data_IF_959455791113
#
_entry.id   IF_959455791113
#
_cell.length_a   1.000
_cell.length_b   1.000
_cell.length_c   1.000
_cell.angle_alpha   90.00
_cell.angle_beta   90.00
_cell.angle_gamma   90.00
#
_symmetry.space_group_name_H-M   'P 1'
#
loop_
_entity.id
_entity.type
_entity.pdbx_description
1 polymer ?
#
# COMPACT_ATOMS: atom_id res chain seq x y z
N UNK A 1 -8.56 22.68 0.82
CA UNK A 1 -8.42 22.01 1.72
C UNK A 1 -8.35 22.74 3.11
N UNK A 2 -8.48 22.12 4.14
CA UNK A 2 -9.25 22.45 5.34
C UNK A 2 -8.27 22.74 6.57
N UNK A 3 -8.16 24.37 6.82
CA UNK A 3 -6.91 24.97 7.66
C UNK A 3 -7.42 24.29 9.01
N UNK A 4 -5.84 24.47 9.56
CA UNK A 4 -5.20 22.98 10.49
C UNK A 4 -6.49 23.50 11.69
N UNK A 5 -6.42 24.56 11.91
CA UNK A 5 -7.13 25.17 13.23
C UNK A 5 -8.38 24.31 13.33
N UNK A 6 -9.22 24.90 11.84
CA UNK A 6 -10.38 24.02 11.50
C UNK A 6 -10.78 22.71 11.86
N UNK A 7 -9.58 22.20 11.40
CA UNK A 7 -10.09 20.77 11.42
C UNK A 7 -9.51 20.71 13.13
N UNK A 8 -8.39 21.32 13.71
CA UNK A 8 -8.39 20.87 15.20
C UNK A 8 -9.92 21.57 16.22
N UNK A 9 -10.49 22.79 15.93
CA UNK A 9 -11.96 22.77 16.47
C UNK A 9 -12.86 21.52 15.92
N UNK A 10 -13.16 20.94 15.00
CA UNK A 10 -14.00 20.21 14.96
C UNK A 10 -13.30 18.36 15.73
N UNK A 11 -12.43 17.91 15.83
CA UNK A 11 -11.64 17.38 16.72
C UNK A 11 -12.10 16.85 17.65
N UNK A 12 -11.56 18.15 18.21
CA UNK A 12 -11.87 18.65 20.29
C UNK A 12 -13.16 18.19 20.39
N UNK A 13 -14.27 18.38 19.53
CA UNK A 13 -15.68 18.32 19.83
C UNK A 13 -15.84 16.66 20.13
N UNK A 14 -15.07 16.07 19.85
CA UNK A 14 -15.16 14.24 20.09
C UNK A 14 -13.90 13.44 20.50
N UNK A 15 -13.00 14.15 21.16
CA UNK A 15 -11.73 13.54 21.34
C UNK A 15 -10.90 14.64 22.13
N UNK A 16 -10.61 14.01 23.56
CA UNK A 16 -9.61 14.92 24.39
C UNK A 16 -8.35 14.03 23.98
N UNK A 17 -8.32 13.12 23.44
CA UNK A 17 -6.42 12.51 22.57
C UNK A 17 -6.00 12.38 21.40
N UNK A 18 -5.90 13.92 20.69
CA UNK A 18 -5.41 14.00 19.63
C UNK A 18 -4.12 14.47 19.30
N UNK A 19 -4.08 14.26 17.91
CA UNK A 19 -2.91 15.18 17.45
C UNK A 19 -3.23 15.57 16.14
N UNK A 20 -3.20 16.94 15.81
CA UNK A 20 -3.35 17.11 14.16
C UNK A 20 -2.44 18.25 13.42
N UNK A 21 -2.14 17.70 12.37
CA UNK A 21 -1.17 18.09 11.17
C UNK A 21 0.23 17.16 11.76
N UNK A 22 -0.15 15.98 12.25
CA UNK A 22 1.46 15.25 12.35
C UNK A 22 1.97 14.90 10.44
N UNK A 23 3.22 14.37 10.28
CA UNK A 23 3.51 14.27 9.53
C UNK A 23 5.18 13.14 10.01
N UNK A 24 4.82 12.58 10.54
CA UNK A 24 5.51 11.27 10.78
C UNK A 24 5.50 10.10 9.73
N UNK A 25 4.62 10.10 9.31
CA UNK A 25 3.93 8.84 8.18
C UNK A 25 2.93 9.41 7.10
N UNK A 26 3.06 10.27 7.14
CA UNK A 26 2.40 11.24 5.98
C UNK A 26 1.86 12.44 6.94
N UNK A 27 0.89 13.76 6.07
CA UNK A 27 0.07 14.50 6.47
C UNK A 27 -1.50 13.96 6.61
N UNK A 28 -1.48 14.48 8.07
CA UNK A 28 -2.40 13.26 8.65
C UNK A 28 -2.70 13.97 9.71
N UNK A 29 -3.89 13.51 10.67
CA UNK A 29 -4.50 13.89 11.99
C UNK A 29 -5.01 12.35 12.64
N UNK A 30 -4.47 12.09 13.64
CA UNK A 30 -4.94 11.02 14.71
C UNK A 30 -5.71 11.28 15.91
N UNK A 31 -6.71 10.87 16.18
CA UNK A 31 -7.21 11.56 17.32
C UNK A 31 -8.24 10.06 17.97
N UNK A 32 -8.36 10.03 18.96
CA UNK A 32 -9.31 8.92 19.89
C UNK A 32 -10.92 9.45 19.80
N UNK A 33 -11.47 8.57 19.49
CA UNK A 33 -13.12 9.42 19.30
C UNK A 33 -13.78 8.77 20.84
N UNK A 34 -14.19 9.43 21.71
CA UNK A 34 -13.86 9.14 23.00
C UNK A 34 -15.33 8.76 23.16
N UNK A 35 -16.82 8.55 22.92
CA UNK A 35 -17.70 8.08 22.63
C UNK A 35 -17.55 6.70 22.12
N UNK A 36 -16.97 6.62 20.94
CA UNK A 36 -16.78 4.71 20.56
C UNK A 36 -15.97 4.20 20.94
N UNK A 37 -14.87 4.22 21.61
CA UNK A 37 -13.42 3.87 22.21
C UNK A 37 -12.72 3.82 21.08
N UNK A 38 -12.56 4.35 20.18
CA UNK A 38 -12.00 3.95 18.57
C UNK A 38 -11.17 4.85 18.21
N UNK A 39 -9.63 4.78 17.70
CA UNK A 39 -8.82 5.92 17.46
C UNK A 39 -8.90 5.63 15.68
N UNK A 40 -9.11 7.03 15.45
CA UNK A 40 -9.20 7.02 13.75
C UNK A 40 -8.23 7.40 13.56
N UNK A 41 -7.44 7.47 12.29
CA UNK A 41 -6.36 8.23 11.61
C UNK A 41 -6.41 8.55 10.22
N UNK A 42 -6.67 9.83 10.08
CA UNK A 42 -7.25 10.79 8.76
C UNK A 42 -5.86 11.27 8.07
N UNK A 43 -5.65 10.76 7.11
CA UNK A 43 -4.42 10.66 6.20
C UNK A 43 -4.72 11.62 5.08
N UNK A 44 -3.94 12.66 5.09
CA UNK A 44 -4.47 13.65 3.58
C UNK A 44 -3.59 13.08 2.42
N UNK A 45 -4.16 13.47 1.30
CA UNK A 45 -3.64 12.95 -0.16
C UNK A 45 -4.07 13.79 -1.17
N UNK A 46 -2.89 14.47 -2.08
CA UNK A 46 -2.92 15.09 -3.02
C UNK A 46 -3.87 13.87 -3.86
N UNK A 47 -4.68 15.03 -5.08
CA UNK A 47 -5.24 14.21 -6.02
C UNK A 47 -4.98 13.73 -7.04
N UNK A 48 -3.29 14.69 -7.38
CA UNK A 48 -2.57 14.51 -8.42
C UNK A 48 -2.34 12.98 -8.33
N UNK A 49 -1.37 13.10 -6.96
CA UNK A 49 -0.81 11.57 -6.34
C UNK A 49 -1.60 10.18 -6.30
N UNK A 50 -3.39 9.99 -6.40
CA UNK A 50 -3.97 9.33 -6.52
C UNK A 50 -3.70 8.99 -8.18
N UNK A 51 -4.22 9.76 -8.87
CA UNK A 51 -3.65 9.91 -10.50
C UNK A 51 -2.95 9.50 -10.89
N UNK A 52 -1.41 10.21 -10.36
CA UNK A 52 -0.54 9.58 -11.16
C UNK A 52 -0.10 7.77 -10.56
N UNK A 53 -0.38 7.13 -9.43
CA UNK A 53 -0.28 6.30 -8.91
C UNK A 53 -1.16 5.14 -9.84
N UNK A 54 -1.96 5.47 -10.22
CA UNK A 54 -3.38 4.63 -10.92
C UNK A 54 -2.64 4.92 -12.43
N UNK A 55 -2.35 5.81 -13.00
CA UNK A 55 -1.92 5.84 -14.14
C UNK A 55 -0.46 5.06 -14.77
N UNK A 56 0.24 5.13 -13.72
CA UNK A 56 1.71 4.53 -13.21
C UNK A 56 1.59 2.76 -13.46
N UNK A 57 0.74 2.30 -12.33
CA UNK A 57 0.30 1.25 -12.21
C UNK A 57 -1.03 0.39 -13.54
N UNK A 58 -2.01 0.91 -13.60
CA UNK A 58 -3.05 0.59 -14.09
C UNK A 58 -3.26 0.28 -15.25
N UNK A 59 -1.94 1.89 -16.18
CA UNK A 59 -2.04 2.29 -17.22
C UNK A 59 -0.91 1.58 -17.83
N UNK A 60 0.03 2.38 -16.89
CA UNK A 60 1.78 2.50 -17.96
C UNK A 60 2.60 0.95 -17.19
N UNK A 61 1.13 -0.12 -16.19
CA UNK A 61 2.19 -1.49 -16.24
C UNK A 61 3.26 -1.31 -15.35
N UNK A 62 3.52 -0.57 -14.69
CA UNK A 62 4.98 -0.48 -13.92
C UNK A 62 4.77 -1.14 -12.47
N UNK A 63 5.96 -2.42 -12.43
CA UNK A 63 5.65 -2.55 -10.91
C UNK A 63 6.61 -2.16 -9.91
N UNK A 64 6.18 -2.37 -9.04
CA UNK A 64 7.24 -1.86 -7.83
C UNK A 64 8.13 -3.00 -7.31
N UNK A 65 8.65 -3.00 -6.23
CA UNK A 65 9.57 -4.29 -5.96
C UNK A 65 8.55 -4.65 -4.65
N UNK A 66 7.27 -5.98 -4.93
CA UNK A 66 6.40 -6.04 -3.70
C UNK A 66 5.43 -5.16 -3.97
N UNK A 67 4.62 -5.21 -3.33
CA UNK A 67 3.09 -4.45 -3.34
C UNK A 67 2.94 -3.63 -4.32
N UNK A 68 2.74 -4.17 -5.50
CA UNK A 68 2.68 -3.23 -6.78
C UNK A 68 1.31 -2.42 -6.86
N UNK A 69 0.14 -3.64 -6.25
CA UNK A 69 -1.00 -3.32 -6.51
C UNK A 69 -1.72 -3.04 -5.31
N UNK A 70 -0.92 -2.33 -4.32
CA UNK A 70 -1.34 -2.28 -2.92
C UNK A 70 -2.50 -1.37 -2.89
N UNK A 71 -1.81 -0.12 -3.08
CA UNK A 71 -2.30 1.40 -3.57
C UNK A 71 -4.08 1.11 -4.31
N UNK A 72 -4.08 0.05 -5.66
CA UNK A 72 -5.13 -0.07 -6.40
C UNK A 72 -6.34 -1.15 -5.48
N UNK A 73 -5.66 -1.85 -4.15
CA UNK A 73 -6.87 -2.70 -3.73
C UNK A 73 -7.07 -1.99 -2.94
N UNK A 74 -6.51 -0.97 -1.89
CA UNK A 74 -7.46 -0.15 -0.94
C UNK A 74 -7.90 1.25 -1.93
N UNK A 75 -7.69 1.38 -2.95
CA UNK A 75 -8.73 2.30 -3.68
C UNK A 75 -10.26 1.65 -4.40
N UNK A 76 -10.15 0.60 -4.23
CA UNK A 76 -11.50 -0.87 -4.67
C UNK A 76 -11.86 -0.99 -3.58
N UNK A 77 -11.31 -1.03 -2.46
CA UNK A 77 -12.05 -1.49 -1.67
C UNK A 77 -12.69 -0.36 -0.19
N UNK A 78 -12.56 1.08 -0.46
CA UNK A 78 -12.62 2.17 -0.09
C UNK A 78 -14.09 2.46 0.22
N UNK A 79 -14.41 2.69 1.17
CA UNK A 79 -15.76 3.37 0.86
C UNK A 79 -15.92 4.69 0.97
N UNK A 80 -16.51 5.00 -0.20
CA UNK A 80 -16.82 6.63 -0.56
C UNK A 80 -17.81 7.43 0.35
N UNK A 81 -17.50 8.30 1.55
CA UNK A 81 -18.10 9.30 2.28
C UNK A 81 -19.11 10.17 1.94
N UNK A 82 -17.93 10.92 0.79
CA UNK A 82 -18.60 12.36 0.35
C UNK A 82 -17.64 12.39 -1.27
N UNK A 83 -18.04 12.36 -2.36
CA UNK A 83 -17.39 12.64 -3.48
C UNK A 83 -18.08 13.69 -4.02
N UNK A 84 -18.17 15.52 -4.27
CA UNK A 84 -19.04 15.64 -4.52
C UNK A 84 -18.90 16.10 -5.92
N UNK A 85 -17.95 15.82 -6.55
CA UNK A 85 -17.63 16.49 -8.03
C UNK A 85 -17.91 14.34 -8.67
N UNK A 86 -17.82 13.17 -7.72
CA UNK A 86 -17.56 11.53 -8.82
C UNK A 86 -16.48 11.51 -9.19
N UNK A 87 -15.49 12.17 -8.40
CA UNK A 87 -13.72 12.03 -9.13
C UNK A 87 -13.46 10.95 -8.77
N UNK A 88 -13.37 10.56 -7.36
CA UNK A 88 -13.36 9.01 -6.58
C UNK A 88 -13.92 8.32 -7.21
N UNK A 89 -15.24 8.08 -7.37
CA UNK A 89 -16.12 7.04 -7.60
C UNK A 89 -15.49 6.86 -9.24
N UNK A 90 -15.02 8.09 -10.15
CA UNK A 90 -14.56 7.65 -11.54
C UNK A 90 -13.60 6.72 -11.74
N UNK A 91 -12.69 7.07 -10.70
CA UNK A 91 -11.04 6.69 -10.66
C UNK A 91 -11.44 4.95 -10.03
N UNK A 92 -12.34 4.73 -9.25
CA UNK A 92 -12.89 3.40 -8.30
C UNK A 92 -13.49 2.59 -9.80
N UNK A 93 -14.22 3.46 -10.72
CA UNK A 93 -14.73 2.49 -11.30
C UNK A 93 -14.41 2.00 -12.66
N UNK A 94 -12.60 2.74 -12.73
CA UNK A 94 -11.55 2.46 -14.08
C UNK A 94 -11.03 0.85 -13.24
N UNK A 95 -11.48 0.75 -12.17
CA UNK A 95 -11.12 -0.78 -11.70
C UNK A 95 -11.53 -1.87 -12.18
N UNK A 96 -12.97 -1.79 -12.23
CA UNK A 96 -13.86 -2.66 -12.57
C UNK A 96 -14.06 -3.13 -14.67
N UNK A 97 -12.40 -3.77 -14.59
CA UNK A 97 -12.04 -3.92 -16.22
C UNK A 97 -10.98 -5.13 -15.56
N UNK A 98 -10.85 -5.82 -16.84
CA UNK A 98 -10.13 -7.26 -16.00
C UNK A 98 -9.16 -6.71 -16.00
N UNK A 99 -8.51 -7.36 -15.12
CA UNK A 99 -7.02 -7.22 -14.31
C UNK A 99 -5.79 -7.42 -15.90
N UNK A 100 -4.67 -6.29 -16.07
CA UNK A 100 -3.89 -6.41 -17.42
C UNK A 100 -3.21 -6.95 -17.48
N UNK A 101 -2.89 -7.84 -18.37
CA UNK A 101 -2.42 -9.23 -18.66
C UNK A 101 -0.47 -8.24 -18.35
N UNK A 102 -0.39 -7.50 -19.32
CA UNK A 102 0.80 -7.07 -19.60
C UNK A 102 1.68 -6.56 -17.88
N UNK A 103 0.17 -5.85 -16.82
CA UNK A 103 1.11 -5.66 -15.82
C UNK A 103 1.17 -6.94 -14.71
N UNK A 104 0.23 -8.07 -14.83
CA UNK A 104 0.78 -9.17 -14.55
C UNK A 104 2.00 -10.00 -14.83
N UNK A 105 2.42 -10.22 -16.27
CA UNK A 105 3.76 -10.53 -16.75
C UNK A 105 4.73 -9.36 -16.16
N UNK A 106 4.52 -8.09 -15.99
CA UNK A 106 5.73 -7.01 -15.64
C UNK A 106 5.94 -7.72 -14.18
N UNK A 107 4.81 -7.51 -13.14
CA UNK A 107 5.07 -7.78 -12.02
C UNK A 107 5.82 -8.77 -11.45
N UNK A 108 5.06 -10.22 -11.82
CA UNK A 108 6.10 -11.61 -12.11
C UNK A 108 7.44 -11.13 -12.51
N UNK A 109 7.88 -10.54 -13.16
CA UNK A 109 9.35 -10.54 -14.16
C UNK A 109 9.88 -9.98 -13.51
N UNK A 110 9.12 -8.89 -13.14
CA UNK A 110 10.10 -7.74 -12.00
C UNK A 110 11.10 -8.51 -10.65
N UNK A 111 9.54 -9.11 -10.10
CA UNK A 111 9.80 -9.58 -8.67
C UNK A 111 10.39 -10.93 -8.70
N UNK A 112 10.17 -12.03 -10.43
CA UNK A 112 11.06 -13.06 -10.10
C UNK A 112 12.65 -12.81 -10.24
N UNK A 113 13.08 -11.54 -11.17
CA UNK A 113 14.47 -11.35 -10.46
C UNK A 113 14.51 -10.74 -9.48
N UNK A 114 14.11 -10.21 -8.62
CA UNK A 114 14.50 -9.75 -7.20
C UNK A 114 14.48 -11.06 -6.37
N UNK A 115 13.88 -12.14 -6.47
CA UNK A 115 14.13 -12.77 -5.18
C UNK A 115 14.98 -14.22 -6.03
N UNK A 116 15.30 -14.61 -6.79
CA UNK A 116 16.36 -15.41 -6.79
C UNK A 116 17.01 -15.31 -8.67
N UNK A 117 16.75 -15.01 -9.51
CA UNK A 117 17.64 -14.54 -11.82
C UNK A 117 18.56 -13.48 -11.40
N UNK A 118 18.86 -12.57 -9.89
CA UNK A 118 20.10 -12.26 -9.74
C UNK A 118 21.51 -13.05 -9.51
N UNK A 119 22.23 -13.31 -9.46
CA UNK A 119 23.24 -14.28 -9.08
C UNK A 119 23.93 -13.62 -7.99
N UNK A 120 23.84 -12.34 -7.76
CA UNK A 120 24.87 -11.91 -6.48
C UNK A 120 23.84 -10.84 -6.21
N UNK A 121 23.03 -10.82 -6.17
CA UNK A 121 22.40 -9.07 -5.83
C UNK A 121 20.47 -9.75 -5.30
N UNK A 122 20.38 -10.88 -5.53
CA UNK A 122 18.71 -11.46 -5.27
C UNK A 122 18.78 -11.64 -3.98
N UNK A 123 17.36 -11.29 -3.42
CA UNK A 123 17.04 -11.67 -1.55
C UNK A 123 17.24 -12.92 -1.18
N UNK A 124 17.25 -13.90 -2.33
CA UNK A 124 17.80 -15.22 -1.79
C UNK A 124 18.98 -15.58 -1.34
N UNK A 125 20.28 -14.64 -2.59
CA UNK A 125 21.35 -14.44 -2.02
C UNK A 125 21.77 -13.79 -1.01
N UNK A 126 21.21 -12.43 -0.81
CA UNK A 126 21.04 -11.71 0.47
C UNK A 126 21.19 -12.53 1.63
N UNK A 127 20.14 -13.28 2.03
CA UNK A 127 19.82 -13.97 2.88
C UNK A 127 20.53 -15.45 3.27
N UNK A 128 21.04 -16.33 2.04
CA UNK A 128 21.71 -17.11 2.35
C UNK A 128 23.27 -16.49 3.14
N UNK A 129 23.77 -15.37 2.50
CA UNK A 129 25.10 -14.69 2.94
C UNK A 129 24.77 -14.34 4.31
N UNK A 130 23.61 -13.89 4.97
CA UNK A 130 23.53 -13.13 5.85
C UNK A 130 22.98 -14.51 6.70
N UNK A 131 22.71 -15.69 6.80
CA UNK A 131 22.39 -16.58 7.41
C UNK A 131 23.99 -17.42 7.69
N UNK A 132 24.59 -17.17 6.56
CA UNK A 132 25.92 -18.06 6.91
C UNK A 132 27.19 -16.87 8.00
N UNK A 133 26.43 -15.81 8.46
CA UNK A 133 26.78 -14.41 9.38
C UNK A 133 26.64 -14.82 10.49
N UNK A 134 25.36 -15.65 10.67
CA UNK A 134 24.43 -15.31 11.61
C UNK A 134 24.36 -14.15 12.36
N UNK A 135 23.65 -13.25 11.14
CA UNK A 135 23.35 -12.13 11.05
C UNK A 135 22.16 -11.71 11.17
N UNK A 136 20.81 -11.22 12.10
CA UNK A 136 19.68 -11.62 12.50
C UNK A 136 19.21 -10.83 11.85
N UNK A 137 19.35 -9.53 12.27
CA UNK A 137 19.21 -8.16 11.17
C UNK A 137 18.87 -8.29 10.21
N UNK A 138 20.16 -8.58 8.84
CA UNK A 138 20.32 -8.88 8.03
C UNK A 138 18.64 -10.40 7.91
N UNK A 139 19.10 -11.04 8.48
CA UNK A 139 18.06 -12.61 8.27
C UNK A 139 16.62 -11.91 8.09
N UNK A 140 16.42 -11.09 8.97
CA UNK A 140 14.98 -9.91 9.20
C UNK A 140 14.42 -9.35 8.55
N UNK A 141 15.43 -8.44 8.08
CA UNK A 141 15.05 -7.60 7.01
C UNK A 141 15.14 -8.17 5.15
N UNK A 142 15.74 -9.31 4.76
CA UNK A 142 15.99 -9.85 3.93
C UNK A 142 14.84 -10.77 3.58
N UNK A 143 14.03 -11.24 4.76
CA UNK A 143 13.40 -12.17 4.35
C UNK A 143 11.70 -11.18 4.85
N UNK A 144 11.68 -10.07 4.50
CA UNK A 144 11.12 -9.38 4.52
C UNK A 144 10.48 -9.01 3.43
N UNK A 145 11.70 -8.46 3.23
CA UNK A 145 11.56 -8.01 1.05
C UNK A 145 11.21 -9.07 0.31
N UNK A 146 12.13 -10.43 0.67
CA UNK A 146 11.66 -11.14 0.11
C UNK A 146 9.98 -12.10 0.22
N UNK A 147 9.56 -12.05 1.20
CA UNK A 147 8.26 -12.00 1.35
C UNK A 147 7.11 -11.30 0.69
N UNK A 148 7.37 -9.66 0.31
CA UNK A 148 7.06 -8.75 0.05
C UNK A 148 7.23 -8.52 -1.72
N UNK A 149 7.94 -9.44 -1.83
CA UNK A 149 8.05 -9.86 -3.56
C UNK A 149 7.45 -11.50 -4.33
N UNK A 150 7.44 -12.04 -3.19
CA UNK A 150 6.86 -13.60 -3.14
C UNK A 150 5.32 -13.33 -3.48
N UNK A 151 4.69 -12.44 -2.35
CA UNK A 151 3.45 -12.28 -2.33
C UNK A 151 2.66 -11.75 -3.53
N UNK A 152 3.48 -10.70 -4.13
CA UNK A 152 3.15 -9.77 -5.11
C UNK A 152 3.07 -10.66 -6.59
N UNK A 153 4.29 -12.08 -6.58
CA UNK A 153 3.74 -13.12 -7.66
C UNK A 153 2.61 -13.47 -7.56
N UNK A 154 2.33 -13.87 -6.32
CA UNK A 154 1.11 -14.75 -5.96
C UNK A 154 -0.16 -13.85 -6.24
N UNK A 155 -0.65 -12.64 -5.75
CA UNK A 155 -1.70 -11.58 -6.24
C UNK A 155 -1.09 -11.87 -7.75
N UNK A 156 -0.76 -11.30 -8.40
CA UNK A 156 -0.63 -10.94 -9.49
C UNK A 156 -1.15 -11.92 -10.96
N UNK A 157 -0.49 -13.11 -10.22
CA UNK A 157 -0.64 -14.67 -10.91
C UNK A 157 -1.93 -14.82 -10.87
N UNK A 158 -2.63 -15.06 -9.66
CA UNK A 158 -4.33 -14.88 -9.77
C UNK A 158 -4.81 -13.67 -10.06
N UNK A 159 -4.56 -12.64 -10.75
CA UNK A 159 -5.20 -11.80 -10.76
C UNK A 159 -5.83 -11.01 -9.74
N UNK A 160 -5.26 -10.70 -8.89
CA UNK A 160 -6.10 -10.27 -7.81
C UNK A 160 -4.75 -9.08 -7.36
N UNK A 161 -5.28 -7.64 -6.68
CA UNK A 161 -5.00 -7.03 -6.32
C UNK A 161 -4.25 -7.26 -5.12
N UNK A 162 -2.68 -6.77 -4.75
CA UNK A 162 -1.75 -7.05 -3.12
C UNK A 162 -2.65 -6.43 -2.38
N UNK A 163 -3.41 -6.77 -1.16
CA UNK A 163 -4.00 -6.00 0.10
C UNK A 163 -3.19 -5.02 1.19
N UNK A 164 -1.70 -6.17 1.01
CA UNK A 164 -0.94 -5.01 1.65
C UNK A 164 -0.24 -5.89 2.88
N UNK A 165 0.38 -5.27 3.84
CA UNK A 165 0.85 -6.16 4.57
C UNK A 165 0.57 -6.69 5.50
N UNK A 166 -1.04 -6.28 5.89
CA UNK A 166 -2.10 -6.78 7.22
C UNK A 166 -2.77 -7.64 6.37
N UNK A 167 -2.98 -9.00 7.75
CA UNK A 167 -3.77 -10.29 7.23
C UNK A 167 -3.41 -10.89 5.59
N UNK A 168 -2.06 -10.49 4.73
CA UNK A 168 -1.87 -10.90 3.86
C UNK A 168 -2.24 -12.60 4.05
N UNK A 169 -1.41 -13.68 4.55
CA UNK A 169 -1.63 -14.87 4.22
C UNK A 169 -3.22 -15.34 4.30
N UNK A 170 -4.21 -14.68 5.04
CA UNK A 170 -5.37 -14.25 4.77
C UNK A 170 -5.92 -14.16 3.62
N UNK A 171 -5.85 -13.05 3.06
CA UNK A 171 -5.63 -13.08 1.76
C UNK A 171 -5.59 -13.83 0.64
N UNK A 172 -4.37 -14.97 1.02
CA UNK A 172 -3.53 -15.52 0.15
C UNK A 172 -3.70 -16.59 0.33
N UNK A 173 -4.93 -17.19 0.75
CA UNK A 173 -6.06 -19.08 1.11
C UNK A 173 -7.10 -18.56 -0.24
#
# INVERSE_FOLDING_TARGET
>A
DIPQEQREKIIKKYSTNYEVGGEYFGSGDEFYVDKMNKQLDVMYFNKKWFEDNFENIWIKHYPSNGYSTCFLHTLNIMKIVNDKHGWLTKLQNRLNTPYPQSLQKNIIKRNLMLLKDKPFASYYEQLAKALKRNDMNSINHRTAAFLASYFDIIFAKNELLHPGEKRLVEFAK
#
